data_IF_432147745799
#
_entry.id   IF_432147745799
#
_cell.length_a   1.000
_cell.length_b   1.000
_cell.length_c   1.000
_cell.angle_alpha   90.00
_cell.angle_beta   90.00
_cell.angle_gamma   90.00
#
_symmetry.space_group_name_H-M   'P 1'
#
loop_
_entity.id
_entity.type
_entity.pdbx_description
1 polymer ?
#
# COMPACT_ATOMS: atom_id res chain seq x y z
N UNK A 1 8.73 -31.23 -1.14
CA UNK A 1 7.94 -30.01 -0.05
C UNK A 1 8.89 -28.88 -0.18
N UNK A 2 9.70 -29.12 0.55
CA UNK A 2 10.52 -27.97 0.79
C UNK A 2 10.90 -27.52 -0.46
N UNK A 3 11.93 -28.30 -1.37
CA UNK A 3 11.88 -27.43 -2.85
C UNK A 3 11.68 -26.58 -3.09
N UNK A 4 9.67 -26.74 -3.67
CA UNK A 4 8.67 -25.60 -3.78
C UNK A 4 8.53 -24.94 -2.76
N UNK A 5 8.84 -24.67 -1.40
CA UNK A 5 8.82 -23.41 -0.83
C UNK A 5 9.89 -22.49 -0.91
N UNK A 6 11.43 -23.15 -1.28
CA UNK A 6 12.44 -22.29 -1.66
C UNK A 6 12.44 -21.90 -3.02
N UNK A 7 11.76 -22.38 -3.75
CA UNK A 7 11.28 -21.81 -5.26
C UNK A 7 10.31 -20.76 -5.23
N UNK A 8 9.26 -20.61 -4.05
CA UNK A 8 8.14 -19.90 -3.95
C UNK A 8 8.62 -18.74 -3.25
N UNK A 9 10.06 -18.61 -2.22
CA UNK A 9 10.58 -17.76 -1.48
C UNK A 9 11.45 -16.99 -2.75
N UNK A 10 11.88 -17.68 -3.58
CA UNK A 10 12.95 -16.95 -4.92
C UNK A 10 11.53 -16.08 -5.15
N UNK A 11 10.58 -16.66 -5.96
CA UNK A 11 10.08 -15.40 -6.60
C UNK A 11 9.27 -14.41 -6.13
N UNK A 12 8.82 -14.88 -4.58
CA UNK A 12 8.24 -13.79 -3.62
C UNK A 12 9.25 -12.44 -3.78
N UNK A 13 10.93 -12.79 -3.45
CA UNK A 13 11.78 -11.60 -3.28
C UNK A 13 11.84 -11.25 -4.65
N UNK A 14 11.99 -12.04 -5.98
CA UNK A 14 11.58 -11.32 -6.88
C UNK A 14 10.62 -10.31 -7.34
N UNK A 15 9.46 -10.82 -6.96
CA UNK A 15 8.39 -9.94 -7.00
C UNK A 15 7.86 -8.72 -6.22
N UNK A 16 8.75 -8.72 -5.02
CA UNK A 16 8.44 -7.38 -3.87
C UNK A 16 9.95 -6.72 -4.12
N UNK A 17 11.22 -7.33 -5.05
CA UNK A 17 12.07 -6.38 -5.47
C UNK A 17 11.72 -5.56 -6.80
N UNK A 18 10.50 -6.14 -7.39
CA UNK A 18 10.00 -5.47 -8.48
C UNK A 18 9.19 -4.39 -8.19
N UNK A 19 8.66 -4.11 -6.94
CA UNK A 19 7.75 -2.94 -6.63
C UNK A 19 8.26 -1.79 -6.38
N UNK A 20 8.00 -0.74 -7.59
CA UNK A 20 8.58 1.03 -7.73
C UNK A 20 7.34 1.35 -6.58
N UNK A 21 8.26 1.69 -5.37
CA UNK A 21 6.61 2.51 -4.51
C UNK A 21 6.62 4.01 -5.20
N UNK A 22 5.65 3.98 -5.16
CA UNK A 22 5.02 5.52 -5.34
C UNK A 22 4.47 6.45 -4.14
N UNK A 23 4.25 7.71 -4.19
CA UNK A 23 3.54 8.91 -3.35
C UNK A 23 2.67 7.75 -2.77
N UNK A 24 2.02 7.35 -3.42
CA UNK A 24 0.72 7.25 -3.74
C UNK A 24 0.96 5.75 -2.51
N UNK A 25 1.77 4.75 -2.70
CA UNK A 25 1.67 3.53 -2.00
C UNK A 25 1.86 4.65 0.06
N UNK A 26 3.06 5.33 -0.25
CA UNK A 26 3.18 6.32 1.25
C UNK A 26 2.04 6.30 1.51
N UNK A 27 0.88 7.28 1.00
CA UNK A 27 -0.61 8.29 1.48
C UNK A 27 -1.34 6.91 1.84
N UNK A 28 -1.23 5.75 1.07
CA UNK A 28 -2.19 5.22 1.29
C UNK A 28 -1.91 4.28 2.61
N UNK A 29 -1.24 4.01 2.96
CA UNK A 29 -0.11 3.39 4.31
C UNK A 29 -0.52 4.34 5.46
N UNK A 30 0.00 5.46 5.14
CA UNK A 30 -0.24 6.52 6.33
C UNK A 30 -1.51 6.61 7.02
N UNK A 31 -2.31 6.64 5.54
CA UNK A 31 -3.86 6.54 5.92
C UNK A 31 -4.39 5.39 6.30
N UNK A 32 -4.27 4.25 6.32
CA UNK A 32 -4.55 3.09 6.40
C UNK A 32 -4.29 3.25 8.05
N UNK A 33 -3.17 3.03 8.20
CA UNK A 33 -2.91 3.18 10.10
C UNK A 33 -2.76 4.47 10.51
N UNK A 34 -3.47 5.53 9.85
CA UNK A 34 -3.48 6.43 10.82
C UNK A 34 -2.03 7.22 11.56
N UNK A 35 -1.27 7.21 10.45
CA UNK A 35 0.54 7.59 10.95
C UNK A 35 0.61 8.66 9.59
N UNK A 36 1.47 9.87 9.90
CA UNK A 36 1.99 10.44 9.09
C UNK A 36 3.51 9.90 8.71
N UNK A 37 4.16 9.08 9.02
CA UNK A 37 5.15 8.45 8.80
C UNK A 37 6.24 9.28 7.68
N UNK A 38 5.56 9.34 6.65
CA UNK A 38 6.00 9.43 5.46
C UNK A 38 6.03 10.60 5.10
N UNK A 39 5.06 11.79 5.52
CA UNK A 39 4.75 12.89 5.28
C UNK A 39 5.82 13.71 4.89
N UNK A 40 5.98 14.21 4.29
CA UNK A 40 7.57 15.46 3.87
C UNK A 40 8.61 14.33 3.22
N UNK A 41 8.98 13.19 3.20
CA UNK A 41 9.88 12.82 3.07
C UNK A 41 9.73 11.55 1.75
N UNK A 42 8.00 11.55 1.92
CA UNK A 42 8.25 10.19 0.41
C UNK A 42 6.79 10.90 -0.59
N UNK A 43 6.39 11.71 0.09
CA UNK A 43 5.06 12.54 -0.31
C UNK A 43 4.97 13.79 -0.01
N UNK A 44 4.08 14.90 -0.67
CA UNK A 44 4.13 16.30 -0.70
C UNK A 44 2.12 16.13 0.05
N UNK A 45 2.00 17.46 -0.12
CA UNK A 45 0.17 17.78 0.95
C UNK A 45 -0.34 17.76 -0.45
N UNK A 46 -0.08 18.38 -1.34
CA UNK A 46 -0.88 18.15 -2.90
C UNK A 46 -0.83 16.79 -3.44
N UNK A 47 -0.21 16.01 -3.25
CA UNK A 47 -0.06 14.73 -3.62
C UNK A 47 -1.08 13.70 -2.83
N UNK A 48 -1.00 14.00 -1.29
CA UNK A 48 -1.82 13.56 -0.34
C UNK A 48 -3.63 14.07 -0.84
N UNK A 49 -3.26 15.41 -0.97
CA UNK A 49 -4.76 15.61 -1.94
C UNK A 49 -5.37 15.31 -2.92
N UNK A 50 -4.20 14.91 -3.67
CA UNK A 50 -4.59 14.33 -4.96
C UNK A 50 -5.62 12.78 -4.70
N UNK A 51 -4.87 12.32 -4.15
CA UNK A 51 -5.08 10.80 -3.62
C UNK A 51 -6.41 11.34 -2.86
N UNK A 52 -6.27 11.37 -1.84
CA UNK A 52 -7.91 11.77 -1.46
C UNK A 52 -9.17 12.00 -1.97
N UNK A 53 -8.49 13.05 -2.98
CA UNK A 53 -10.05 13.44 -4.10
C UNK A 53 -10.22 11.78 -4.64
N UNK A 54 -9.13 11.16 -5.45
CA UNK A 54 -9.34 10.12 -6.18
C UNK A 54 -9.98 9.10 -4.68
N UNK A 55 -9.52 9.06 -3.85
CA UNK A 55 -10.69 7.93 -2.91
C UNK A 55 -11.87 7.93 -2.75
N UNK A 56 -12.02 9.57 -2.81
CA UNK A 56 -13.40 10.14 -2.81
C UNK A 56 -14.54 9.78 -3.78
N UNK A 57 -13.78 9.60 -4.97
CA UNK A 57 -14.73 8.38 -6.03
C UNK A 57 -15.15 7.26 -5.41
N UNK A 58 -14.98 6.69 -4.63
CA UNK A 58 -15.59 5.66 -4.20
C UNK A 58 -16.58 5.49 -3.29
N UNK A 59 -16.97 6.66 -3.37
CA UNK A 59 -18.50 7.13 -3.06
C UNK A 59 -19.55 6.70 -3.88
N UNK A 60 -19.32 6.89 -5.37
CA UNK A 60 -20.17 7.19 -6.28
C UNK A 60 -20.91 4.91 -6.30
N UNK A 61 -20.10 4.17 -5.32
CA UNK A 61 -20.24 2.65 -5.67
C UNK A 61 -21.65 2.54 -4.23
N UNK A 62 -22.38 2.21 -4.68
CA UNK A 62 -24.07 1.78 -3.82
C UNK A 62 -23.30 0.22 -3.13
N UNK A 63 -22.65 0.41 -1.99
CA UNK A 63 -22.42 -1.40 -1.52
C UNK A 63 -22.80 -1.08 0.02
N UNK A 64 -22.73 -2.14 1.00
CA UNK A 64 -23.32 -2.36 2.01
C UNK A 64 -22.36 -2.50 3.03
N UNK A 65 -21.03 -1.76 2.58
CA UNK A 65 -20.13 -2.00 4.00
C UNK A 65 -18.87 -0.89 2.78
N UNK A 66 -19.19 0.70 3.02
CA UNK A 66 -18.24 1.25 2.36
C UNK A 66 -16.80 1.38 3.16
N UNK A 67 -16.82 0.89 4.44
CA UNK A 67 -15.68 1.03 4.66
C UNK A 67 -14.70 0.14 4.83
N UNK A 68 -15.33 -1.39 4.30
CA UNK A 68 -14.57 -1.89 3.89
C UNK A 68 -13.89 -2.13 2.46
N UNK A 69 -14.41 -1.90 1.61
CA UNK A 69 -14.19 -0.77 0.11
C UNK A 69 -13.26 -0.15 0.37
N UNK A 70 -13.10 1.09 1.34
CA UNK A 70 -11.91 1.75 1.42
C UNK A 70 -11.00 0.99 1.91
N UNK A 71 -10.36 0.28 3.07
CA UNK A 71 -9.97 -0.40 3.39
C UNK A 71 -8.62 -1.11 2.55
N UNK A 72 -9.80 -2.25 1.51
CA UNK A 72 -9.34 -3.30 0.25
C UNK A 72 -8.59 -2.74 -0.28
N UNK A 73 -9.55 -0.68 -1.09
CA UNK A 73 -8.52 0.13 -1.56
C UNK A 73 -7.14 0.35 -0.84
N UNK A 74 -7.48 0.84 0.24
CA UNK A 74 -5.96 1.47 0.44
C UNK A 74 -5.13 0.24 0.79
N UNK A 75 -5.58 -1.01 0.96
CA UNK A 75 -4.45 -2.12 1.16
C UNK A 75 -3.58 -2.47 -0.20
N UNK A 76 -4.15 -1.87 -1.47
CA UNK A 76 -3.97 -2.21 -2.67
C UNK A 76 -2.30 -1.50 -2.94
N UNK A 77 -2.58 -0.29 -2.11
CA UNK A 77 -1.64 0.48 -2.55
C UNK A 77 -0.44 0.84 -1.28
N UNK A 78 -0.88 0.34 -0.32
CA UNK A 78 -0.08 0.30 1.44
C UNK A 78 0.42 -1.48 1.18
N UNK A 79 0.48 -2.03 0.90
CA UNK A 79 0.76 -3.65 1.05
C UNK A 79 2.29 -3.42 0.44
N UNK A 80 2.49 -2.82 -0.99
CA UNK A 80 3.95 -2.33 -1.39
C UNK A 80 5.18 -1.83 -0.39
N UNK A 81 4.29 -1.28 0.31
CA UNK A 81 5.44 -0.58 1.81
C UNK A 81 5.70 -1.41 2.42
N UNK A 82 5.12 -2.13 3.05
CA UNK A 82 4.79 -3.11 4.25
C UNK A 82 6.27 -4.72 3.20
N UNK A 83 5.20 -4.61 2.17
CA UNK A 83 6.85 -5.88 1.33
C UNK A 83 8.29 -5.51 1.13
N UNK A 84 8.22 -3.93 1.22
CA UNK A 84 9.71 -3.31 0.62
C UNK A 84 10.34 -3.28 2.20
N UNK A 85 9.53 -3.29 3.22
CA UNK A 85 10.41 -2.14 4.75
C UNK A 85 10.14 -3.27 5.91
N UNK A 86 9.32 -4.50 5.77
CA UNK A 86 9.21 -5.53 6.58
C UNK A 86 10.70 -6.66 6.55
N UNK A 87 11.49 -5.92 5.45
CA UNK A 87 12.67 -6.66 5.65
C UNK A 87 14.41 -6.00 6.42
N UNK A 88 13.47 -4.74 7.00
CA UNK A 88 14.39 -4.08 7.89
C UNK A 88 14.33 -4.19 9.02
N UNK A 89 13.39 -5.62 9.81
CA UNK A 89 13.43 -6.12 10.87
C UNK A 89 13.73 -8.06 10.99
N UNK A 90 14.92 -8.56 10.29
CA UNK A 90 15.27 -9.41 10.64
C UNK A 90 16.88 -10.17 10.17
#
# INVERSE_FOLDING_TARGET
>A
IEYNREVARLLDRRIHAGYRLTPNNFIAHDIRFGKHEFKGGKYTEEQKERFLHHLKKLEKYDVDEPEVLMDIFLGIYSNPVDNCFERSHE
#
